data_IF_436203592505
#
_entry.id   IF_436203592505
#
_cell.length_a   1.000
_cell.length_b   1.000
_cell.length_c   1.000
_cell.angle_alpha   90.00
_cell.angle_beta   90.00
_cell.angle_gamma   90.00
#
_symmetry.space_group_name_H-M   'P 1'
#
loop_
_entity.id
_entity.type
_entity.pdbx_description
1 polymer ?
#
# COMPACT_ATOMS: atom_id res chain seq x y z
N UNK A 1 -8.64 -26.63 -1.92
CA UNK A 1 -7.46 -26.36 -2.85
C UNK A 1 -7.87 -25.72 -4.00
N UNK A 2 -9.01 -25.65 -4.57
CA UNK A 2 -9.17 -24.43 -5.69
C UNK A 2 -8.95 -23.04 -5.68
N UNK A 3 -8.78 -22.61 -4.36
CA UNK A 3 -9.33 -21.27 -3.64
C UNK A 3 -7.26 -20.51 -4.00
N UNK A 4 -6.55 -21.41 -3.74
CA UNK A 4 -5.36 -20.87 -4.00
C UNK A 4 -5.02 -20.37 -5.25
N UNK A 5 -5.62 -21.35 -6.47
CA UNK A 5 -4.57 -20.82 -7.83
C UNK A 5 -5.97 -19.11 -8.13
N UNK A 6 -7.21 -19.32 -7.38
CA UNK A 6 -7.50 -17.83 -7.88
C UNK A 6 -6.86 -16.88 -7.35
N UNK A 7 -6.44 -16.70 -6.03
CA UNK A 7 -5.47 -16.12 -5.54
C UNK A 7 -4.50 -15.30 -6.03
N UNK A 8 -3.80 -16.85 -6.31
CA UNK A 8 -2.39 -16.14 -7.13
C UNK A 8 -2.71 -15.10 -8.68
N UNK A 9 -3.56 -15.98 -9.48
CA UNK A 9 -4.04 -14.90 -10.66
C UNK A 9 -4.37 -13.93 -10.45
N UNK A 10 -5.15 -13.43 -9.09
CA UNK A 10 -5.74 -11.91 -8.82
C UNK A 10 -4.70 -11.22 -8.40
N UNK A 11 -3.20 -11.72 -7.47
CA UNK A 11 -2.25 -11.04 -7.32
C UNK A 11 -1.18 -10.65 -8.26
N UNK A 12 -1.22 -11.67 -9.03
CA UNK A 12 -0.54 -11.40 -10.65
C UNK A 12 -1.16 -10.38 -11.88
N UNK A 13 -2.16 -10.39 -11.28
CA UNK A 13 -3.31 -8.96 -11.87
C UNK A 13 -3.30 -7.76 -11.47
N UNK A 14 -3.06 -7.85 -10.15
CA UNK A 14 -2.80 -6.61 -9.35
C UNK A 14 -1.49 -5.91 -9.45
N UNK A 15 -0.45 -6.79 -9.65
CA UNK A 15 0.86 -6.53 -9.83
C UNK A 15 1.23 -5.62 -11.09
N UNK A 16 0.57 -6.07 -11.82
CA UNK A 16 0.30 -6.49 -13.52
C UNK A 16 -0.28 -4.60 -13.58
N UNK A 17 -1.52 -4.06 -12.84
CA UNK A 17 -1.74 -2.80 -12.42
C UNK A 17 -0.86 -1.82 -12.03
N UNK A 18 -0.01 -2.09 -10.96
CA UNK A 18 0.60 -1.43 -10.09
C UNK A 18 1.86 -0.76 -11.15
N UNK A 19 2.52 -1.86 -12.05
CA UNK A 19 3.72 -1.60 -13.19
C UNK A 19 2.54 -0.60 -14.17
N UNK A 20 1.53 -1.02 -14.45
CA UNK A 20 0.99 -0.28 -15.53
C UNK A 20 1.07 1.28 -15.14
N UNK A 21 0.03 1.32 -13.68
CA UNK A 21 -0.14 2.93 -13.39
C UNK A 21 1.19 3.59 -13.65
N UNK A 22 2.25 3.20 -12.91
CA UNK A 22 3.76 3.73 -12.71
C UNK A 22 3.68 4.48 -13.87
N UNK A 23 3.94 3.10 -15.32
CA UNK A 23 4.83 3.79 -16.45
C UNK A 23 3.72 4.63 -17.38
N UNK A 24 2.87 4.64 -16.73
CA UNK A 24 1.63 5.87 -17.50
C UNK A 24 1.60 6.76 -16.46
N UNK A 25 2.41 6.70 -15.59
CA UNK A 25 2.55 8.25 -14.49
C UNK A 25 4.16 8.57 -15.19
N UNK A 26 4.53 7.99 -15.34
CA UNK A 26 5.73 8.35 -16.21
C UNK A 26 5.65 9.20 -17.71
N UNK A 27 4.90 8.36 -18.40
CA UNK A 27 4.60 9.11 -19.81
C UNK A 27 3.61 10.41 -19.40
N UNK A 28 3.01 10.81 -18.20
CA UNK A 28 2.23 12.08 -18.38
C UNK A 28 3.67 13.07 -17.94
N UNK A 29 4.29 12.48 -16.90
CA UNK A 29 5.51 13.50 -16.19
C UNK A 29 6.18 14.09 -17.75
N UNK A 30 6.55 13.30 -18.12
CA UNK A 30 7.30 13.80 -19.67
C UNK A 30 6.58 14.52 -20.74
N UNK A 31 5.36 14.57 -20.46
CA UNK A 31 3.90 15.59 -20.94
C UNK A 31 3.71 16.83 -20.23
N UNK A 32 4.55 16.73 -19.06
CA UNK A 32 3.93 17.66 -18.37
C UNK A 32 2.84 18.22 -17.59
N UNK A 33 1.67 16.46 -17.56
CA UNK A 33 0.74 16.20 -17.33
C UNK A 33 0.91 15.78 -15.72
N UNK A 34 1.32 17.32 -14.79
CA UNK A 34 1.56 16.55 -13.45
C UNK A 34 0.39 16.09 -12.88
N UNK A 35 -0.55 16.62 -12.66
CA UNK A 35 -1.92 16.27 -12.14
C UNK A 35 -1.92 14.63 -12.48
N UNK A 36 -2.02 14.54 -13.83
CA UNK A 36 -2.63 12.89 -14.01
C UNK A 36 -1.56 12.01 -13.72
N UNK A 37 -0.47 12.40 -13.63
CA UNK A 37 1.00 11.71 -13.27
C UNK A 37 0.29 11.57 -11.73
N UNK A 38 0.25 12.44 -10.80
CA UNK A 38 0.33 12.27 -9.80
C UNK A 38 -1.29 11.26 -9.21
N UNK A 39 -2.23 11.09 -9.81
CA UNK A 39 -3.17 10.58 -9.52
C UNK A 39 -2.80 8.76 -10.24
N UNK A 40 -2.17 8.85 -10.96
CA UNK A 40 -1.45 7.44 -11.46
C UNK A 40 -0.40 7.29 -10.50
N UNK A 41 0.16 7.33 -9.96
CA UNK A 41 0.92 7.51 -8.58
C UNK A 41 0.19 6.92 -7.67
N UNK A 42 -0.65 7.75 -7.03
CA UNK A 42 -1.60 7.32 -6.25
C UNK A 42 -2.53 5.95 -6.61
N UNK A 43 -2.61 5.88 -7.73
CA UNK A 43 -3.22 4.20 -8.42
C UNK A 43 -2.39 2.91 -8.02
N UNK A 44 -1.05 3.38 -7.97
CA UNK A 44 -0.13 2.37 -8.67
C UNK A 44 0.24 2.37 -6.69
N UNK A 45 0.09 2.96 -5.76
CA UNK A 45 0.01 3.18 -4.73
C UNK A 45 -0.60 2.31 -4.10
N UNK A 46 -2.21 2.25 -4.41
CA UNK A 46 -3.04 1.84 -4.26
C UNK A 46 -3.00 -0.01 -4.59
N UNK A 47 -3.10 -0.22 -5.70
CA UNK A 47 -2.46 -1.44 -6.08
C UNK A 47 -1.42 -2.29 -5.05
N UNK A 48 -0.53 -1.39 -5.12
CA UNK A 48 0.76 -2.24 -4.43
C UNK A 48 0.16 -2.25 -2.91
N UNK A 49 -0.74 -1.73 -1.86
CA UNK A 49 -1.32 -1.85 -0.80
C UNK A 49 -2.63 -3.11 -0.80
N UNK A 50 -3.05 -3.22 -1.95
CA UNK A 50 -3.78 -4.09 -2.22
C UNK A 50 -3.06 -5.75 -2.62
N UNK A 51 -1.76 -5.63 -2.76
CA UNK A 51 -1.47 -6.72 -2.99
C UNK A 51 -0.84 -6.95 -1.84
N UNK A 52 -0.58 -6.09 -1.02
CA UNK A 52 -0.30 -6.49 0.30
C UNK A 52 -1.30 -7.18 1.02
N UNK A 53 -2.38 -6.60 0.86
CA UNK A 53 -3.54 -7.07 1.23
C UNK A 53 -4.14 -8.28 0.92
N UNK A 54 -3.54 -9.03 -0.22
CA UNK A 54 -3.82 -9.99 -0.67
C UNK A 54 -2.77 -11.41 0.24
N UNK A 55 -1.77 -10.84 0.24
CA UNK A 55 -0.30 -11.50 0.77
C UNK A 55 -0.20 -11.52 2.14
N UNK A 56 -1.50 -10.95 2.77
CA UNK A 56 -1.69 -11.18 4.18
C UNK A 56 -2.85 -11.15 4.96
N UNK A 57 -3.52 -11.80 3.74
CA UNK A 57 -5.01 -11.82 4.01
C UNK A 57 -5.57 -12.13 5.62
N UNK A 58 -4.84 -13.20 6.07
CA UNK A 58 -5.46 -13.60 7.26
C UNK A 58 -4.87 -12.41 8.44
N UNK A 59 -3.78 -11.41 8.31
CA UNK A 59 -3.63 -10.44 9.19
C UNK A 59 -4.85 -9.33 9.07
N UNK A 60 -5.08 -9.04 7.88
CA UNK A 60 -5.73 -8.26 7.55
C UNK A 60 -7.41 -8.68 7.87
N UNK A 61 -7.66 -9.30 7.36
CA UNK A 61 -9.31 -10.51 8.15
C UNK A 61 -9.05 -10.31 9.85
N UNK A 62 -8.55 -10.32 10.28
CA UNK A 62 -8.48 -10.39 11.99
C UNK A 62 -8.51 -8.67 12.36
N UNK A 63 -7.84 -7.74 11.60
CA UNK A 63 -7.91 -6.69 11.98
C UNK A 63 -9.26 -6.05 11.63
N UNK A 64 -9.65 -6.48 10.88
CA UNK A 64 -11.38 -5.98 10.05
C UNK A 64 -12.41 -6.28 10.91
N UNK A 65 -11.78 -7.42 11.78
CA UNK A 65 -13.07 -8.04 12.57
C UNK A 65 -12.96 -7.14 13.92
N UNK A 66 -11.89 -6.89 14.26
CA UNK A 66 -11.52 -5.90 15.25
C UNK A 66 -12.09 -4.86 14.92
N UNK A 67 -11.29 -4.11 14.33
CA UNK A 67 -11.67 -3.02 13.70
C UNK A 67 -13.32 -2.37 14.02
N UNK A 68 -14.05 -2.79 13.43
CA UNK A 68 -15.64 -2.78 13.61
C UNK A 68 -15.39 -1.19 12.28
N UNK A 69 -14.92 -0.97 11.53
CA UNK A 69 -14.69 0.07 10.96
C UNK A 69 -16.27 0.22 9.77
N UNK A 70 -16.63 0.27 9.58
CA UNK A 70 -18.03 0.27 8.47
C UNK A 70 -17.11 0.66 7.32
N UNK A 71 -16.59 1.24 7.14
CA UNK A 71 -15.59 1.14 5.55
C UNK A 71 -15.04 -0.06 5.17
N UNK A 72 -14.48 -0.87 6.01
CA UNK A 72 -13.62 -2.12 5.66
C UNK A 72 -15.19 -3.12 5.40
N UNK A 73 -16.24 -2.92 5.40
CA UNK A 73 -17.10 -3.83 5.64
C UNK A 73 -17.31 -4.34 4.14
N UNK A 74 -16.98 -3.82 3.28
CA UNK A 74 -17.18 -4.03 1.78
C UNK A 74 -15.82 -5.48 1.51
N UNK A 75 -16.05 -5.76 0.55
CA UNK A 75 -14.93 -7.37 -0.01
C UNK A 75 -13.67 -6.24 -0.64
N UNK A 76 -12.43 -6.64 -0.11
CA UNK A 76 -11.26 -6.34 -0.40
C UNK A 76 -10.74 -5.96 -1.32
N UNK A 77 -11.90 -5.78 -2.91
CA UNK A 77 -11.51 -5.97 -4.08
C UNK A 77 -11.88 -4.32 -4.27
N UNK A 78 -13.13 -3.90 -3.21
CA UNK A 78 -14.17 -2.81 -3.55
C UNK A 78 -13.48 -1.44 -2.59
N UNK A 79 -12.22 -2.09 -1.99
CA UNK A 79 -11.75 -1.03 -1.30
C UNK A 79 -10.55 -0.23 -1.93
N UNK A 80 -10.87 1.43 -1.87
CA UNK A 80 -10.22 2.12 -2.41
C UNK A 80 -8.61 2.56 -1.74
N UNK A 81 -8.06 3.44 -1.73
CA UNK A 81 -6.61 4.08 -1.30
C UNK A 81 -7.27 4.55 0.31
N UNK A 82 -8.00 4.99 0.66
CA UNK A 82 -8.41 5.29 2.09
C UNK A 82 -8.38 4.03 2.78
N UNK A 83 -9.24 2.94 2.45
CA UNK A 83 -9.30 1.70 3.62
C UNK A 83 -7.99 1.06 3.47
N UNK A 84 -7.03 1.23 2.29
CA UNK A 84 -5.93 0.80 1.99
C UNK A 84 -4.76 1.50 3.08
N UNK A 85 -4.38 2.77 2.72
CA UNK A 85 -4.21 3.24 3.93
C UNK A 85 -4.15 3.00 5.48
N UNK A 86 -5.79 3.04 5.98
CA UNK A 86 -5.98 2.69 7.29
C UNK A 86 -5.28 1.33 7.61
N UNK A 87 -5.03 0.79 6.77
CA UNK A 87 -4.95 -1.20 7.10
C UNK A 87 -3.38 -0.91 7.69
N UNK A 88 -2.64 -0.42 6.07
CA UNK A 88 -1.10 -0.20 6.48
C UNK A 88 -0.52 0.50 7.04
N UNK A 89 -1.54 1.55 7.96
CA UNK A 89 -1.20 2.45 8.60
C UNK A 89 -1.51 1.58 10.35
N UNK A 90 -2.45 0.76 10.50
CA UNK A 90 -2.88 0.26 11.59
C UNK A 90 -1.89 -1.26 11.71
N UNK A 91 -1.39 -1.29 10.45
CA UNK A 91 -0.74 -2.95 10.84
C UNK A 91 0.81 -3.02 10.41
N UNK A 92 1.19 -1.65 10.90
CA UNK A 92 2.47 -0.94 10.72
C UNK A 92 2.98 -1.12 9.36
N UNK A 93 2.50 -1.41 8.25
CA UNK A 93 3.01 -1.81 6.48
C UNK A 93 3.94 -0.58 6.94
N UNK A 94 3.90 0.68 6.89
CA UNK A 94 4.64 1.83 6.68
C UNK A 94 4.59 2.91 7.59
N UNK A 95 5.67 3.05 8.52
CA UNK A 95 6.03 3.76 9.28
C UNK A 95 5.33 5.03 9.61
N UNK A 96 4.30 5.34 10.47
CA UNK A 96 3.72 6.45 10.71
C UNK A 96 3.73 7.29 12.28
N UNK A 97 4.16 8.18 11.90
CA UNK A 97 4.04 8.71 13.29
C UNK A 97 2.74 8.68 14.55
N UNK A 98 1.49 8.23 13.90
CA UNK A 98 0.26 7.87 13.95
C UNK A 98 -0.59 9.59 14.67
N UNK A 99 0.28 10.67 14.38
CA UNK A 99 -0.35 11.85 14.79
C UNK A 99 -1.63 12.69 13.05
N UNK A 100 -2.40 13.36 13.72
CA UNK A 100 -2.67 14.44 12.82
C UNK A 100 -1.63 14.70 11.48
N UNK A 101 -2.03 15.30 10.47
CA UNK A 101 -0.94 16.05 9.36
C UNK A 101 -1.25 16.98 10.11
N UNK A 102 -1.88 17.97 10.01
CA UNK A 102 -1.95 19.08 10.64
C UNK A 102 -1.24 19.44 11.88
N UNK A 103 -1.16 18.17 12.54
CA UNK A 103 0.10 18.46 13.87
C UNK A 103 1.29 18.22 13.75
N UNK A 104 1.65 17.62 12.63
CA UNK A 104 3.09 16.64 11.85
C UNK A 104 4.19 17.76 11.55
N UNK A 105 4.98 17.56 12.55
CA UNK A 105 6.23 17.73 12.35
C UNK A 105 7.39 17.50 10.92
N UNK A 106 7.53 17.88 10.14
CA UNK A 106 8.04 17.68 8.76
C UNK A 106 9.23 17.14 9.08
N UNK A 107 10.11 17.97 10.24
CA UNK A 107 11.21 16.78 10.77
C UNK A 107 11.51 15.44 11.26
N UNK A 108 10.27 14.81 12.16
CA UNK A 108 9.48 13.62 12.39
C UNK A 108 8.28 12.83 11.59
N UNK A 109 7.78 13.84 10.68
CA UNK A 109 7.11 12.52 9.31
C UNK A 109 7.94 11.39 9.02
N UNK A 110 6.96 10.27 8.94
CA UNK A 110 7.54 9.30 8.52
C UNK A 110 6.45 9.23 6.82
N UNK A 111 6.99 8.08 6.21
CA UNK A 111 6.10 7.64 5.12
C UNK A 111 4.83 8.03 4.62
N UNK A 112 4.36 7.25 6.26
CA UNK A 112 2.82 6.93 6.29
C UNK A 112 1.93 8.38 6.63
N UNK A 113 2.50 9.19 6.96
CA UNK A 113 2.44 10.50 7.06
C UNK A 113 2.00 11.55 5.87
N UNK A 114 3.28 10.96 4.79
CA UNK A 114 3.53 11.53 3.53
C UNK A 114 2.54 11.31 2.77
N UNK A 115 2.31 9.57 2.74
CA UNK A 115 0.94 8.88 1.86
C UNK A 115 -0.43 9.84 1.85
N UNK A 116 -0.59 10.73 2.98
CA UNK A 116 -2.34 11.28 3.07
C UNK A 116 -1.69 12.40 1.80
N UNK A 117 -0.74 13.31 1.93
CA UNK A 117 -0.35 14.07 0.92
C UNK A 117 -0.42 13.60 -0.88
N UNK A 118 -0.05 12.53 -1.15
CA UNK A 118 -0.28 11.40 -2.15
C UNK A 118 -2.07 11.29 -2.40
N UNK A 119 -2.85 11.45 -1.26
CA UNK A 119 -4.38 10.76 -1.57
C UNK A 119 -5.11 12.11 -1.72
N UNK A 120 -4.48 13.07 -0.74
CA UNK A 120 -5.13 14.69 -0.76
C UNK A 120 -4.73 15.32 -2.73
N UNK A 121 -3.22 15.24 -3.21
CA UNK A 121 -3.09 15.13 -4.50
C UNK A 121 -4.34 14.74 -5.41
N UNK A 122 -4.15 13.01 -5.28
CA UNK A 122 -5.22 12.38 -6.25
C UNK A 122 -7.06 12.81 -6.23
N UNK A 123 -7.21 13.24 -5.34
CA UNK A 123 -8.46 13.69 -4.94
C UNK A 123 -8.55 15.19 -5.80
N UNK A 124 -7.64 15.84 -5.87
CA UNK A 124 -8.46 17.18 -6.41
C UNK A 124 -8.21 16.85 -8.25
N UNK A 125 -8.29 15.41 -8.44
CA UNK A 125 -9.12 15.20 -9.75
C UNK A 125 -10.31 15.76 -10.02
N UNK A 126 -11.27 15.56 -8.48
CA UNK A 126 -12.55 16.15 -8.48
C UNK A 126 -12.58 17.56 -8.50
N UNK A 127 -13.42 18.28 -9.83
CA UNK A 127 -13.30 19.63 -9.23
C UNK A 127 -13.86 20.46 -8.28
N UNK A 128 -14.82 20.00 -7.68
CA UNK A 128 -15.44 20.71 -6.35
C UNK A 128 -14.33 20.63 -5.20
N UNK A 129 -13.74 19.33 -5.16
CA UNK A 129 -12.52 19.39 -4.24
C UNK A 129 -11.30 20.31 -4.66
N UNK A 130 -10.73 20.55 -5.89
CA UNK A 130 -10.09 21.48 -6.33
C UNK A 130 -10.62 22.82 -5.83
N UNK A 131 -11.29 23.54 -6.22
CA UNK A 131 -11.39 24.49 -6.02
C UNK A 131 -11.77 24.81 -4.67
N UNK A 132 -12.44 24.09 -3.81
CA UNK A 132 -12.40 24.55 -2.28
C UNK A 132 -11.01 24.54 -1.68
N UNK A 133 -9.64 23.17 -2.01
CA UNK A 133 -8.73 23.05 -1.33
C UNK A 133 -7.75 23.68 -1.87
N UNK A 134 -7.48 23.99 -3.14
CA UNK A 134 -6.74 24.51 -4.01
C UNK A 134 -7.02 25.78 -4.97
N UNK A 135 -7.77 26.56 -4.40
CA UNK A 135 -7.91 27.33 -5.65
C UNK A 135 -7.17 28.37 -6.02
N UNK A 136 -7.24 28.73 -7.79
CA UNK A 136 -6.04 29.35 -8.49
C UNK A 136 -4.86 29.04 -8.26
N UNK A 137 -4.56 27.63 -7.45
CA UNK A 137 -2.90 27.27 -7.83
C UNK A 137 -2.86 25.62 -8.94
N UNK A 138 -1.18 25.37 -9.55
CA UNK A 138 -1.61 24.60 -10.22
C UNK A 138 -0.56 23.19 -9.42
N UNK A 139 -0.99 22.04 -10.20
CA UNK A 139 -0.35 21.33 -9.57
C UNK A 139 1.23 20.96 -10.40
N UNK A 140 2.14 21.24 -9.77
CA UNK A 140 3.58 21.56 -10.45
C UNK A 140 4.33 20.40 -10.32
N UNK A 141 5.55 20.39 -10.64
CA UNK A 141 6.88 19.17 -10.66
C UNK A 141 7.13 19.06 -9.30
N UNK A 142 7.27 20.15 -8.73
CA UNK A 142 7.41 19.83 -7.10
C UNK A 142 6.58 18.74 -6.73
N UNK A 143 4.94 18.97 -6.74
CA UNK A 143 4.09 18.11 -6.03
C UNK A 143 4.17 16.53 -6.63
N UNK A 144 4.44 16.59 -7.84
CA UNK A 144 5.32 14.65 -8.32
C UNK A 144 6.07 14.42 -7.85
N UNK A 145 7.55 15.15 -7.86
CA UNK A 145 8.34 14.78 -7.19
C UNK A 145 8.37 14.03 -5.73
N UNK A 146 7.25 15.09 -4.83
CA UNK A 146 6.86 14.27 -3.74
C UNK A 146 6.49 13.29 -3.95
N UNK A 147 5.42 13.15 -4.86
CA UNK A 147 4.97 11.77 -5.48
C UNK A 147 5.62 10.49 -5.66
N UNK A 148 6.14 11.06 -6.41
CA UNK A 148 7.40 9.79 -6.75
C UNK A 148 8.20 8.89 -5.13
N UNK A 149 8.79 10.16 -4.99
CA UNK A 149 10.05 9.64 -3.08
C UNK A 149 8.69 9.08 -2.50
N UNK A 150 7.70 9.43 -2.31
CA UNK A 150 6.45 8.64 -1.49
C UNK A 150 6.34 7.64 -1.47
N UNK A 151 5.60 7.43 -2.68
CA UNK A 151 5.37 5.79 -3.56
C UNK A 151 6.43 4.85 -3.44
N UNK A 152 7.87 5.30 -3.72
CA UNK A 152 9.62 4.43 -3.54
C UNK A 152 9.60 4.23 -2.75
N UNK A 153 9.27 5.10 -1.26
CA UNK A 153 9.70 4.83 0.02
C UNK A 153 8.40 3.77 0.66
N UNK A 154 7.53 4.15 0.12
CA UNK A 154 6.43 3.25 0.47
C UNK A 154 6.53 1.95 0.20
N UNK A 155 7.22 1.17 -1.35
CA UNK A 155 7.18 0.18 -1.87
C UNK A 155 8.58 -0.34 -1.40
N UNK A 156 9.33 0.13 -0.76
CA UNK A 156 10.57 -0.19 -0.27
C UNK A 156 10.34 -0.88 1.37
N UNK A 157 9.29 0.03 2.31
CA UNK A 157 8.70 -0.56 3.49
C UNK A 157 8.22 -2.09 3.25
N UNK A 158 7.17 -1.93 1.88
CA UNK A 158 6.28 -2.98 1.73
C UNK A 158 7.13 -3.82 1.25
N UNK A 159 7.88 -4.02 0.75
CA UNK A 159 8.82 -5.40 -0.34
C UNK A 159 9.76 -5.71 1.24
N UNK A 160 9.93 -4.85 2.14
CA UNK A 160 11.12 -5.20 3.11
C UNK A 160 10.30 -5.98 4.47
N UNK A 161 8.62 -5.58 4.78
CA UNK A 161 8.15 -6.47 5.05
C UNK A 161 7.51 -7.71 4.46
N UNK A 162 7.37 -8.05 3.34
CA UNK A 162 7.47 -9.30 2.66
C UNK A 162 8.28 -9.73 2.64
N UNK A 163 9.89 -9.64 2.48
CA UNK A 163 11.10 -9.99 2.89
C UNK A 163 11.04 -11.06 4.21
N UNK A 164 10.55 -10.22 5.43
CA UNK A 164 10.99 -10.65 6.51
C UNK A 164 9.71 -11.88 6.93
N UNK A 165 8.59 -11.70 6.13
CA UNK A 165 7.61 -12.49 6.38
C UNK A 165 8.29 -13.82 5.43
N UNK A 166 8.65 -13.70 4.72
CA UNK A 166 9.25 -15.20 3.88
C UNK A 166 10.65 -15.78 4.41
N UNK A 167 11.23 -14.94 5.47
CA UNK A 167 11.97 -15.15 5.80
C UNK A 167 11.80 -16.06 7.49
N UNK A 168 10.62 -15.49 8.20
CA UNK A 168 10.07 -16.25 8.75
C UNK A 168 9.46 -17.41 8.60
N UNK A 169 8.87 -17.15 7.82
CA UNK A 169 8.58 -19.27 6.80
C UNK A 169 9.58 -20.06 6.49
N UNK A 170 10.47 -19.66 6.02
CA UNK A 170 11.97 -20.59 5.70
C UNK A 170 12.48 -21.40 7.25
N UNK A 171 12.74 -20.64 8.62
CA UNK A 171 12.86 -20.60 9.50
C UNK A 171 12.05 -21.41 10.51
N UNK A 172 10.62 -21.20 9.78
CA UNK A 172 10.24 -22.07 10.83
C UNK A 172 9.73 -23.69 10.01
N UNK A 173 9.98 -23.66 8.83
CA UNK A 173 10.39 -25.03 8.08
C UNK A 173 11.37 -25.86 8.59
N UNK A 174 12.15 -24.96 8.56
CA UNK A 174 13.68 -25.75 9.31
C UNK A 174 13.38 -26.72 10.87
N UNK A 175 12.59 -26.10 11.36
CA UNK A 175 12.12 -25.95 13.05
C UNK A 175 11.48 -27.28 12.55
N UNK A 176 10.59 -27.70 11.89
CA UNK A 176 9.44 -28.34 12.12
C UNK A 176 10.48 -30.14 11.37
N UNK A 177 10.80 -29.57 10.50
CA UNK A 177 12.17 -30.77 9.63
C UNK A 177 12.88 -31.67 10.57
N UNK A 178 13.58 -30.76 11.36
CA UNK A 178 14.34 -30.98 12.78
C UNK A 178 13.52 -32.07 13.46
N UNK A 179 12.25 -31.46 13.95
CA UNK A 179 11.54 -32.28 15.25
C UNK A 179 11.46 -33.64 15.06
N UNK A 180 10.98 -33.83 13.33
CA UNK A 180 10.14 -34.99 12.98
C UNK A 180 11.42 -35.93 12.69
N UNK A 181 12.52 -35.56 12.55
CA UNK A 181 13.63 -36.63 12.99
C UNK A 181 13.98 -37.33 14.10
N UNK A 182 13.70 -36.43 15.35
CA UNK A 182 14.11 -37.47 16.54
C UNK A 182 13.12 -38.55 17.61
N UNK A 183 12.25 -38.70 16.47
CA UNK A 183 11.21 -39.74 16.61
C UNK A 183 11.55 -40.98 15.88
N UNK A 184 12.69 -41.65 15.42
CA UNK A 184 13.13 -42.42 14.98
C UNK A 184 14.16 -43.32 15.80
N UNK A 185 13.51 -43.71 17.22
CA UNK A 185 14.32 -44.55 17.93
C UNK A 185 14.47 -45.78 17.40
N UNK A 186 15.58 -46.70 16.80
CA UNK A 186 15.22 -48.20 16.17
C UNK A 186 15.38 -49.31 17.41
N UNK A 187 14.60 -49.63 17.07
CA UNK A 187 13.79 -51.53 18.05
C UNK A 187 15.49 -52.05 17.86
#
# INVERSE_FOLDING_TARGET
MADDKGSLNSLCEIIALFTFYRDEAERCRESGAYLASCVLLASALEAALLAMAECFAREVSEFTRRSRAKELSRPRKEWGLSQLLLIARNLDWLPSSHREIESLDPHDAKVGDYIEVVRVIRNLIHPGIYLREYPGEAITEKHLDISYRVLEIACECLSGKLDSAIQAGKAGAKKRSRKGNSNRRPL
#
